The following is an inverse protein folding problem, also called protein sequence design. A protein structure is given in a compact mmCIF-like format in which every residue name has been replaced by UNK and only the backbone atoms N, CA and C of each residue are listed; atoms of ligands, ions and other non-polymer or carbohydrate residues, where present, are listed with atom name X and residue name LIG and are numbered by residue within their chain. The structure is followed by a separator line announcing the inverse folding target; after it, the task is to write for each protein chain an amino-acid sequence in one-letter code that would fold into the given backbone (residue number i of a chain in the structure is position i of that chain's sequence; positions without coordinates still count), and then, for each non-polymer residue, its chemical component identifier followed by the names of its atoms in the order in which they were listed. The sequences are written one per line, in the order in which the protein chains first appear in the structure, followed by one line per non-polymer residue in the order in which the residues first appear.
data_IF_826492804427
#
_entry.id   IF_826492804427
#
_cell.length_a   1.000
_cell.length_b   1.000
_cell.length_c   1.000
_cell.angle_alpha   90.00
_cell.angle_beta   90.00
_cell.angle_gamma   90.00
#
_symmetry.space_group_name_H-M   'P 1'
#
loop_
_entity.id
_entity.type
_entity.pdbx_description
1 polymer ?
#
# COMPACT_ATOMS: atom_id res chain seq x y z
N UNK A 1 -9.89 -25.78 -14.32
CA UNK A 1 -10.68 -25.74 -13.24
C UNK A 1 -11.00 -24.17 -12.67
N UNK A 2 -12.05 -23.44 -13.04
CA UNK A 2 -12.30 -22.19 -12.73
C UNK A 2 -13.29 -22.30 -10.84
N UNK A 3 -12.29 -21.91 -10.25
CA UNK A 3 -13.03 -21.50 -8.72
C UNK A 3 -13.88 -20.56 -9.13
N UNK A 4 -15.27 -20.74 -8.48
CA UNK A 4 -16.36 -20.00 -8.27
C UNK A 4 -15.64 -18.68 -7.16
N UNK A 5 -16.03 -17.49 -7.46
CA UNK A 5 -15.02 -16.35 -6.70
C UNK A 5 -15.92 -16.58 -5.20
N UNK A 6 -15.14 -16.40 -4.61
CA UNK A 6 -15.03 -16.46 -3.24
C UNK A 6 -15.33 -15.59 -2.72
N UNK A 7 -16.95 -14.98 -2.23
CA UNK A 7 -17.08 -14.08 -1.37
C UNK A 7 -16.18 -13.45 -0.02
N UNK A 8 -15.43 -12.07 -0.08
CA UNK A 8 -14.57 -11.78 1.12
C UNK A 8 -15.48 -12.68 2.95
N UNK A 9 -14.47 -13.24 3.07
CA UNK A 9 -15.12 -13.48 4.78
C UNK A 9 -14.91 -12.85 5.37
N UNK A 10 -15.36 -12.72 6.90
CA UNK A 10 -14.42 -11.86 7.76
C UNK A 10 -13.45 -12.01 7.97
N UNK A 11 -12.86 -13.39 8.41
CA UNK A 11 -11.95 -13.86 8.46
C UNK A 11 -10.90 -13.28 7.40
N UNK A 12 -11.29 -12.90 6.10
CA UNK A 12 -10.27 -12.58 5.10
C UNK A 12 -9.87 -11.07 5.04
N UNK A 13 -11.23 -9.74 5.52
CA UNK A 13 -10.90 -8.93 5.70
C UNK A 13 -9.88 -8.49 6.82
N UNK A 14 -10.24 -9.01 8.26
CA UNK A 14 -8.97 -9.00 9.00
C UNK A 14 -7.82 -9.38 8.39
N UNK A 15 -7.59 -10.71 7.98
CA UNK A 15 -5.92 -10.71 7.67
C UNK A 15 -5.38 -9.99 6.65
N UNK A 16 -6.64 -9.43 5.92
CA UNK A 16 -6.06 -8.41 4.86
C UNK A 16 -5.86 -7.34 5.43
N UNK A 17 -6.68 -6.19 6.54
CA UNK A 17 -6.23 -5.28 7.45
C UNK A 17 -4.53 -5.64 8.10
N UNK A 18 -4.42 -7.10 9.16
CA UNK A 18 -3.19 -7.19 9.05
C UNK A 18 -2.44 -7.13 8.32
N UNK A 19 -2.45 -7.67 7.23
CA UNK A 19 -1.15 -7.93 6.09
C UNK A 19 -0.71 -6.31 5.92
N UNK A 20 -1.84 -5.28 5.77
CA UNK A 20 -1.62 -4.11 5.65
C UNK A 20 -0.86 -3.82 6.51
N UNK A 21 -1.09 -3.24 7.67
CA UNK A 21 -0.62 -2.62 8.61
C UNK A 21 0.56 -3.34 9.18
N UNK A 22 0.74 -4.52 8.92
CA UNK A 22 2.46 -4.95 8.68
C UNK A 22 3.22 -4.90 8.29
N UNK A 23 2.85 -4.38 7.08
CA UNK A 23 3.56 -3.92 5.82
C UNK A 23 4.09 -2.35 6.15
N UNK A 24 2.96 -1.88 6.65
CA UNK A 24 4.08 -0.44 7.03
C UNK A 24 5.28 -0.47 8.51
N UNK A 25 4.63 -1.18 9.33
CA UNK A 25 5.54 -1.91 10.06
C UNK A 25 6.90 -2.15 9.69
N UNK A 26 7.01 -3.36 8.90
CA UNK A 26 8.01 -4.15 8.33
C UNK A 26 8.77 -2.77 7.56
N UNK A 27 8.41 -1.76 6.68
CA UNK A 27 8.91 -0.84 5.70
C UNK A 27 9.70 0.02 6.99
N UNK A 28 8.59 0.15 8.08
CA UNK A 28 9.36 1.57 9.04
C UNK A 28 10.69 0.91 10.08
N UNK A 29 10.36 -0.35 10.35
CA UNK A 29 11.28 -1.27 11.03
C UNK A 29 12.53 -1.45 9.99
N UNK A 30 12.25 -1.30 8.54
CA UNK A 30 13.64 -1.85 7.66
C UNK A 30 13.88 -3.58 8.21
N UNK A 31 12.76 -4.44 8.22
CA UNK A 31 12.56 -5.65 8.46
C UNK A 31 11.71 -6.38 6.88
N UNK A 32 13.08 -6.11 5.95
CA UNK A 32 13.33 -6.53 4.68
C UNK A 32 13.18 -8.36 4.80
N UNK A 33 13.99 -8.93 5.83
CA UNK A 33 13.77 -10.01 5.60
C UNK A 33 12.30 -10.84 5.92
N UNK A 34 10.79 -9.86 6.51
CA UNK A 34 9.79 -10.41 6.50
C UNK A 34 9.05 -9.77 5.04
N UNK A 35 9.56 -9.15 4.30
CA UNK A 35 9.14 -9.09 2.84
C UNK A 35 7.89 -10.08 2.06
N UNK A 36 8.48 -10.97 2.40
CA UNK A 36 7.48 -12.66 1.92
C UNK A 36 6.47 -13.01 2.71
N UNK A 37 6.29 -11.97 3.76
CA UNK A 37 5.01 -12.49 4.55
C UNK A 37 4.36 -11.30 4.47
N UNK A 38 4.27 -10.25 3.53
CA UNK A 38 3.53 -8.93 3.25
C UNK A 38 3.10 -8.45 1.43
N UNK A 39 4.44 -9.12 0.88
CA UNK A 39 4.59 -8.79 -1.01
C UNK A 39 4.54 -10.28 -1.52
N UNK A 40 4.14 -10.00 -2.56
CA UNK A 40 4.23 -11.09 -3.35
C UNK A 40 5.29 -11.12 -4.29
N UNK A 41 6.16 -11.71 -4.80
CA UNK A 41 8.05 -11.53 -5.59
C UNK A 41 7.87 -10.81 -6.44
N UNK A 42 6.30 -10.30 -7.09
CA UNK A 42 6.05 -9.74 -8.15
C UNK A 42 5.49 -8.33 -8.01
N UNK A 43 5.60 -7.97 -6.38
CA UNK A 43 4.88 -6.81 -6.37
C UNK A 43 5.51 -5.40 -7.21
N UNK A 44 4.39 -4.56 -7.48
CA UNK A 44 4.87 -3.19 -8.22
C UNK A 44 4.28 -1.91 -6.84
N UNK A 45 5.72 -1.77 -6.39
CA UNK A 45 5.37 -0.21 -5.49
C UNK A 45 5.48 0.86 -6.64
N UNK A 46 4.65 1.57 -6.20
CA UNK A 46 3.93 2.80 -7.10
C UNK A 46 4.41 4.27 -5.97
N UNK A 47 5.27 5.17 -6.58
CA UNK A 47 5.53 6.32 -5.86
C UNK A 47 5.14 7.36 -6.91
N UNK A 48 4.11 8.26 -6.49
CA UNK A 48 3.85 9.02 -7.23
C UNK A 48 4.16 10.85 -7.11
N UNK A 49 5.83 10.83 -7.49
CA UNK A 49 6.28 12.44 -7.40
C UNK A 49 5.86 13.30 -8.00
N UNK A 50 6.34 14.71 -8.28
CA UNK A 50 5.96 16.02 -9.17
C UNK A 50 6.50 15.73 -10.53
N UNK A 51 7.42 14.78 -10.45
CA UNK A 51 8.29 14.66 -11.56
C UNK A 51 7.41 13.17 -12.54
N UNK A 52 6.16 12.68 -12.03
CA UNK A 52 5.42 11.54 -12.76
C UNK A 52 5.97 10.56 -11.56
N UNK A 53 5.06 8.74 -12.39
CA UNK A 53 5.40 7.73 -11.34
C UNK A 53 6.39 6.90 -11.20
N UNK A 54 7.13 6.79 -10.58
CA UNK A 54 8.09 5.66 -10.75
C UNK A 54 7.46 4.55 -9.86
N UNK A 55 7.33 3.35 -10.76
CA UNK A 55 7.31 2.13 -10.27
C UNK A 55 8.52 1.14 -9.80
N UNK A 56 8.46 0.64 -8.34
CA UNK A 56 9.51 -0.18 -8.25
C UNK A 56 9.22 -1.54 -8.14
N UNK A 57 10.07 -2.35 -8.64
CA UNK A 57 10.05 -3.82 -8.24
C UNK A 57 10.03 -4.23 -6.46
N UNK A 58 9.92 -5.31 -5.86
CA UNK A 58 10.08 -5.43 -4.28
C UNK A 58 12.25 -5.63 -3.95
N UNK A 59 12.90 -6.06 -4.80
CA UNK A 59 13.93 -6.14 -5.15
C UNK A 59 14.05 -4.32 -5.04
N UNK A 60 13.87 -4.02 -6.20
CA UNK A 60 14.72 -2.01 -5.98
C UNK A 60 14.26 -1.60 -4.84
N UNK A 61 12.86 -1.99 -4.17
CA UNK A 61 12.12 -0.97 -3.07
C UNK A 61 13.22 -1.53 -1.98
N UNK A 62 13.77 -2.95 -1.76
CA UNK A 62 14.02 -3.44 -0.63
C UNK A 62 15.62 -2.62 -1.02
N UNK A 63 16.24 -2.73 -1.77
CA UNK A 63 17.84 -1.93 -2.02
C UNK A 63 17.13 -0.43 -1.77
N UNK A 64 16.19 0.36 -2.28
CA UNK A 64 16.56 2.04 -1.67
C UNK A 64 15.87 1.94 -0.56
N UNK A 65 15.20 0.82 0.16
CA UNK A 65 15.46 0.86 1.82
C UNK A 65 16.93 1.13 2.75
N UNK A 66 17.31 -0.18 2.34
CA UNK A 66 18.38 -0.55 2.35
C UNK A 66 20.07 0.70 2.46
N UNK A 67 19.94 1.67 1.06
CA UNK A 67 20.87 2.99 0.83
C UNK A 67 20.43 3.80 2.07
N UNK A 68 19.36 3.54 3.02
CA UNK A 68 19.27 4.54 4.13
C UNK A 68 20.46 4.28 5.12
N UNK A 69 20.31 5.51 6.03
CA UNK A 69 21.55 5.49 6.61
C UNK A 69 20.80 4.69 7.60
N UNK A 70 21.64 3.91 8.41
CA UNK A 70 21.56 3.37 9.84
C UNK A 70 20.58 4.10 11.00
N UNK A 71 21.09 5.36 10.79
CA UNK A 71 20.31 6.36 12.03
C UNK A 71 19.20 7.17 11.04
N UNK A 72 18.69 6.92 9.57
CA UNK A 72 18.05 7.70 9.42
C UNK A 72 16.78 7.93 10.17
N UNK A 73 16.23 9.05 10.52
CA UNK A 73 14.52 8.39 11.52
C UNK A 73 13.74 8.44 10.60
N UNK A 74 12.98 7.30 11.03
CA UNK A 74 12.41 6.90 10.36
C UNK A 74 11.01 7.39 10.80
N UNK A 75 9.69 7.59 9.52
CA UNK A 75 7.98 7.92 9.62
C UNK A 75 7.89 6.56 10.36
N UNK A 76 6.95 7.02 10.80
CA UNK A 76 5.06 6.74 11.25
C UNK A 76 4.30 6.37 10.67
N UNK A 77 3.98 5.56 9.76
CA UNK A 77 3.27 5.40 8.66
C UNK A 77 1.82 4.46 9.66
N UNK A 78 0.68 5.71 9.55
CA UNK A 78 -0.48 4.72 9.58
C UNK A 78 -1.23 4.47 8.38
N UNK A 79 -2.05 3.77 8.48
CA UNK A 79 -3.09 3.59 7.24
C UNK A 79 -4.84 3.55 8.27
N UNK A 80 -5.68 4.22 7.63
CA UNK A 80 -6.80 4.52 8.42
C UNK A 80 -7.90 4.06 7.29
N UNK A 81 -9.24 4.07 7.12
CA UNK A 81 -10.21 3.97 6.99
C UNK A 81 -10.56 3.08 5.84
N UNK A 82 -10.10 1.93 6.33
CA UNK A 82 -9.95 0.88 4.83
C UNK A 82 -11.16 0.33 4.36
N UNK A 83 -11.03 0.69 3.38
CA UNK A 83 -12.57 -0.06 2.35
C UNK A 83 -11.61 -1.26 1.18
N UNK A 84 -12.54 -2.12 1.11
CA UNK A 84 -11.88 -3.22 0.45
C UNK A 84 -13.42 -3.57 -0.88
N UNK A 85 -12.77 -3.76 -2.10
CA UNK A 85 -13.70 -4.16 -3.39
C UNK A 85 -12.84 -5.61 -3.72
N UNK A 86 -13.92 -6.54 -3.83
CA UNK A 86 -13.51 -7.49 -4.08
C UNK A 86 -13.54 -7.65 -6.12
N UNK A 87 -12.70 -8.53 -6.55
CA UNK A 87 -12.50 -8.35 -7.78
C UNK A 87 -13.08 -9.60 -8.07
N UNK A 88 -13.53 -9.96 -9.79
CA UNK A 88 -13.93 -11.00 -10.07
C UNK A 88 -12.93 -12.13 -10.36
N UNK A 89 -11.64 -11.96 -10.24
CA UNK A 89 -10.66 -12.60 -10.31
C UNK A 89 -9.88 -13.44 -8.78
N UNK A 90 -11.33 -12.86 -7.76
CA UNK A 90 -10.70 -12.85 -6.54
C UNK A 90 -9.72 -12.39 -5.80
N UNK A 91 -8.80 -10.94 -6.61
CA UNK A 91 -7.81 -10.19 -5.39
C UNK A 91 -8.48 -8.75 -5.12
N UNK A 92 -8.39 -8.86 -4.27
CA UNK A 92 -9.08 -7.02 -3.80
C UNK A 92 -8.20 -6.06 -3.96
N UNK A 93 -9.35 -4.97 -4.01
CA UNK A 93 -8.43 -3.80 -3.97
C UNK A 93 -8.88 -2.85 -2.89
N UNK A 94 -7.95 -2.69 -2.24
CA UNK A 94 -8.13 -1.72 -0.63
C UNK A 94 -7.68 -0.44 -1.31
N UNK A 95 -8.70 0.49 -0.42
CA UNK A 95 -8.39 1.75 -0.26
C UNK A 95 -8.12 2.17 1.11
N UNK A 96 -7.29 2.82 1.70
CA UNK A 96 -7.55 3.74 2.90
C UNK A 96 -6.48 4.77 2.89
N UNK A 97 -6.63 5.65 3.41
CA UNK A 97 -5.82 6.61 4.03
C UNK A 97 -4.04 6.58 4.21
N UNK A 98 -3.08 7.11 4.21
CA UNK A 98 -2.44 7.30 5.00
C UNK A 98 -1.87 8.32 5.97
N UNK A 99 -1.29 8.18 6.96
CA UNK A 99 -0.64 9.58 7.73
C UNK A 99 0.70 9.31 7.93
N UNK A 100 1.40 9.70 7.54
CA UNK A 100 3.02 9.60 7.89
C UNK A 100 3.55 10.98 8.53
N UNK A 101 3.96 10.64 9.91
CA UNK A 101 4.56 11.30 10.28
C UNK A 101 6.26 11.34 10.32
N UNK A 102 7.15 12.32 9.98
CA UNK A 102 8.31 12.57 9.08
C UNK A 102 9.18 13.04 10.41
N UNK A 103 10.34 12.51 10.07
CA UNK A 103 11.40 13.10 11.36
C UNK A 103 11.82 14.61 11.90
N UNK A 104 11.08 15.31 10.69
CA UNK A 104 10.97 16.66 11.17
C UNK A 104 9.71 17.18 11.45
N UNK A 105 8.79 16.44 12.32
CA UNK A 105 7.68 16.41 12.85
C UNK A 105 6.65 17.33 11.97
N UNK A 106 6.49 17.15 10.41
CA UNK A 106 6.21 17.31 9.44
C UNK A 106 4.95 15.93 9.27
N UNK A 107 3.59 16.58 8.62
CA UNK A 107 3.00 15.36 8.27
C UNK A 107 2.74 15.46 6.71
N UNK A 108 2.96 14.09 6.32
CA UNK A 108 2.11 13.96 4.59
C UNK A 108 1.05 12.91 5.21
N UNK A 109 0.20 13.38 3.93
CA UNK A 109 -0.92 12.55 4.02
C UNK A 109 -1.26 12.24 2.58
N UNK A 110 -2.45 10.83 2.36
CA UNK A 110 -2.87 10.84 1.27
C UNK A 110 -3.24 9.52 1.00
N UNK A 111 -3.44 8.33 -0.21
CA UNK A 111 -4.19 7.42 -0.31
C UNK A 111 -3.12 6.30 -0.66
N UNK A 112 -3.36 5.06 0.01
CA UNK A 112 -2.60 4.39 -0.30
C UNK A 112 -3.72 3.41 -1.18
N UNK A 113 -3.62 3.24 -2.23
CA UNK A 113 -4.30 1.75 -3.90
C UNK A 113 -3.54 0.90 -3.61
N UNK A 114 -4.08 -0.44 -2.62
CA UNK A 114 -3.32 -1.65 -2.80
C UNK A 114 -4.30 -2.38 -3.70
N UNK A 115 -3.70 -3.63 -4.33
CA UNK A 115 -4.12 -4.59 -4.57
C UNK A 115 -3.38 -6.09 -4.03
N UNK A 116 -4.48 -7.23 -3.38
CA UNK A 116 -3.82 -8.10 -2.40
C UNK A 116 -4.64 -9.46 -3.22
N UNK A 117 -3.51 -10.43 -2.99
CA UNK A 117 -4.02 -11.52 -3.80
C UNK A 117 -3.71 -12.58 -2.41
N UNK A 118 -4.65 -14.11 -2.65
CA UNK A 118 -4.61 -14.72 -1.62
C UNK A 118 -3.95 -15.85 -2.05
N UNK A 119 -2.01 -16.03 -1.44
CA UNK A 119 -1.70 -17.00 -1.63
C UNK A 119 -1.60 -18.43 -1.04
N UNK A 120 -1.08 -19.18 -0.95
CA UNK A 120 -1.13 -20.55 0.14
C UNK A 120 -0.85 -20.42 1.25
N UNK A 121 0.10 -18.92 1.54
CA UNK A 121 0.52 -18.25 2.61
C UNK A 121 -0.07 -17.36 3.61
N UNK A 122 -1.44 -17.17 2.74
CA UNK A 122 -2.62 -15.94 2.91
C UNK A 122 -2.33 -14.97 2.52
N UNK A 123 -2.94 -13.78 2.72
CA UNK A 123 -3.55 -12.63 1.64
C UNK A 123 -1.54 -11.70 1.70
N UNK A 124 -1.16 -11.00 0.42
CA UNK A 124 -0.19 -10.26 0.29
C UNK A 124 -0.40 -9.02 -0.88
N UNK A 125 0.12 -7.93 -0.13
CA UNK A 125 0.07 -7.18 -1.38
C UNK A 125 1.12 -7.74 -2.79
N UNK A 126 0.30 -7.87 -3.85
CA UNK A 126 0.73 -7.57 -5.25
C UNK A 126 1.39 -6.11 -6.17
N UNK A 127 0.40 -5.17 -5.41
CA UNK A 127 0.26 -3.82 -5.61
C UNK A 127 -0.08 -2.87 -4.90
N UNK A 128 0.61 -1.92 -4.42
CA UNK A 128 0.36 -0.53 -3.91
C UNK A 128 1.10 0.98 -4.40
N UNK A 129 0.24 1.59 -4.62
CA UNK A 129 0.16 3.28 -4.75
C UNK A 129 -0.01 4.06 -3.90
N UNK A 130 0.90 4.81 -3.60
CA UNK A 130 0.58 6.08 -2.65
C UNK A 130 0.63 7.48 -3.30
N UNK A 131 -0.73 8.24 -3.09
CA UNK A 131 -1.10 9.21 -3.80
C UNK A 131 -1.17 9.95 -2.71
N UNK A 132 -0.18 10.79 -2.97
CA UNK A 132 -0.09 12.28 -2.01
C UNK A 132 -0.85 13.06 -2.13
N UNK A 133 -2.03 13.32 -0.70
CA UNK A 133 -2.72 14.22 -0.70
C UNK A 133 -1.87 15.80 -0.32
N UNK A 134 -1.45 15.57 0.98
CA UNK A 134 -0.77 16.67 2.00
C UNK A 134 0.75 16.90 1.86
N UNK A 135 2.02 17.31 2.02
CA UNK A 135 1.46 18.53 1.65
C UNK A 135 1.74 18.59 0.04
N UNK A 136 0.75 19.83 -0.85
CA UNK A 136 0.67 19.86 -2.35
C UNK A 136 2.16 20.66 -2.55
N UNK A 137 2.61 20.71 -3.64
CA UNK A 137 3.74 21.60 -4.46
C UNK A 137 2.61 22.75 -4.52
N UNK A 138 2.97 23.80 -3.65
CA UNK A 138 2.20 25.16 -4.12
C UNK A 138 0.33 24.68 -4.31
N UNK A 139 -0.12 23.86 -3.31
CA UNK A 139 -1.61 24.42 -4.08
C UNK A 139 -2.50 23.62 -4.94
N UNK A 140 -1.59 22.62 -5.70
CA UNK A 140 -1.91 22.16 -6.70
C UNK A 140 -3.23 21.46 -6.83
N UNK A 141 -4.12 21.04 -7.81
CA UNK A 141 -5.06 19.89 -7.27
C UNK A 141 -4.86 18.57 -6.93
N UNK A 142 -5.93 17.58 -6.15
CA UNK A 142 -5.05 16.28 -5.85
C UNK A 142 -6.09 15.52 -6.99
N UNK A 143 -4.64 14.80 -7.72
CA UNK A 143 -5.14 14.04 -8.73
C UNK A 143 -6.07 12.53 -8.52
N UNK A 144 -7.31 13.38 -8.52
CA UNK A 144 -8.79 12.51 -8.21
C UNK A 144 -8.89 11.50 -9.75
N UNK A 145 -7.94 11.79 -10.57
CA UNK A 145 -8.24 10.53 -11.66
C UNK A 145 -7.26 9.39 -11.28
N UNK A 146 -6.55 9.53 -10.48
CA UNK A 146 -5.43 8.62 -9.79
C UNK A 146 -5.95 7.65 -9.08
N UNK A 147 -7.04 7.76 -8.44
CA UNK A 147 -8.09 7.08 -7.12
C UNK A 147 -9.55 6.82 -8.13
N UNK A 148 -9.96 6.96 -8.98
CA UNK A 148 -11.44 7.11 -10.05
C UNK A 148 -11.59 5.82 -9.88
N UNK A 149 -10.81 4.68 -10.56
CA UNK A 149 -11.07 3.12 -10.88
C UNK A 149 -11.26 3.19 -9.12
N UNK A 150 -10.72 3.34 -8.01
CA UNK A 150 -10.65 3.29 -6.58
C UNK A 150 -11.84 3.03 -5.74
N UNK A 151 -13.07 3.83 -6.73
CA UNK A 151 -14.38 4.38 -5.76
C UNK A 151 -15.08 2.50 -6.02
N UNK A 152 -16.19 2.42 -4.99
CA UNK A 152 -16.71 1.33 -5.04
C UNK A 152 -17.96 1.49 -6.17
N UNK A 153 -18.50 1.08 -7.17
CA UNK A 153 -19.86 0.98 -8.27
C UNK A 153 -20.36 0.80 -7.23
N UNK A 154 -20.69 0.86 -6.20
CA UNK A 154 -22.10 0.44 -5.53
C UNK A 154 -21.37 0.23 -3.99
N UNK A 155 -21.67 0.26 -2.89
CA UNK A 155 -21.91 0.20 -1.17
C UNK A 155 -22.80 -0.90 -0.72
#
# INVERSE_FOLDING_TARGET
MQLAPRALSSTDVEAIRQTIALANHIVDNMRGDLFGRVFTADLQFVITTDGGDQVLTLDEFHQQLRQLPTDYPRPDHHTQDLVLFENADGSVRARSRYLAVRPDATVTSGDCLDILVCTEEGWRLRYRRLVKRIPQPEGGPYPASLSDDWWPATI
#
